data_IF_287013823199
#
_entry.id   IF_287013823199
#
_cell.length_a   1.000
_cell.length_b   1.000
_cell.length_c   1.000
_cell.angle_alpha   90.00
_cell.angle_beta   90.00
_cell.angle_gamma   90.00
#
_symmetry.space_group_name_H-M   'P 1'
#
loop_
_entity.id
_entity.type
_entity.pdbx_description
1 polymer ?
#
# COMPACT_ATOMS: atom_id res chain seq x y z
N UNK A 1 5.16 27.33 -11.70
CA UNK A 1 4.58 26.29 -12.15
C UNK A 1 4.58 25.50 -10.86
N UNK A 2 3.13 25.39 -9.75
CA UNK A 2 3.03 24.76 -9.03
C UNK A 2 2.39 23.23 -9.46
N UNK A 3 3.45 22.34 -8.94
CA UNK A 3 3.42 21.07 -9.39
C UNK A 3 2.15 20.52 -8.13
N UNK A 4 1.47 20.40 -8.83
CA UNK A 4 0.37 19.69 -7.60
C UNK A 4 0.59 18.05 -7.66
N UNK A 5 1.39 17.62 -6.20
CA UNK A 5 1.37 16.39 -6.24
C UNK A 5 -0.39 15.64 -6.73
N UNK A 6 -0.30 14.40 -7.36
CA UNK A 6 -1.34 13.73 -7.81
C UNK A 6 -1.24 12.63 -7.15
N UNK A 7 -2.48 12.31 -6.33
CA UNK A 7 -2.93 11.08 -5.54
C UNK A 7 -3.58 10.86 -5.53
N UNK A 8 -3.82 9.46 -4.65
CA UNK A 8 -4.90 8.00 -5.37
C UNK A 8 -5.46 7.87 -3.84
N UNK A 9 -6.90 8.02 -4.48
CA UNK A 9 -7.98 7.98 -2.93
C UNK A 9 -8.79 6.27 -3.29
N UNK A 10 -8.85 5.79 -2.44
CA UNK A 10 -10.06 4.68 -2.53
C UNK A 10 -11.10 5.09 -2.22
N UNK A 11 -12.16 4.71 -3.14
CA UNK A 11 -13.27 4.81 -3.10
C UNK A 11 -14.26 4.32 -1.28
N UNK A 12 -14.25 5.36 -1.29
CA UNK A 12 -14.89 4.70 0.42
C UNK A 12 -13.88 4.82 1.92
N UNK A 13 -12.74 5.36 1.42
CA UNK A 13 -11.47 5.41 2.01
C UNK A 13 -11.17 6.46 2.38
N UNK A 14 -10.31 7.57 3.82
CA UNK A 14 -10.67 8.55 4.13
C UNK A 14 -8.76 8.58 4.23
N UNK A 15 -8.20 7.45 3.18
CA UNK A 15 -6.62 7.74 3.24
C UNK A 15 -6.49 7.83 1.81
N UNK A 16 -5.34 9.17 1.58
CA UNK A 16 -4.84 9.04 -0.11
C UNK A 16 -3.30 8.26 0.06
N UNK A 17 -3.02 8.14 -0.97
CA UNK A 17 -1.67 7.37 -1.76
C UNK A 17 -1.09 8.25 -2.42
N UNK A 18 0.76 8.11 -2.66
CA UNK A 18 1.34 8.79 -3.12
C UNK A 18 1.60 7.95 -4.33
N UNK A 19 1.28 6.73 -4.48
CA UNK A 19 1.36 5.65 -5.36
C UNK A 19 0.53 4.82 -5.75
N UNK A 20 -0.11 4.30 -6.80
CA UNK A 20 -1.73 4.07 -7.77
C UNK A 20 -1.08 2.35 -7.55
N UNK A 21 0.44 1.90 -7.32
CA UNK A 21 1.14 0.73 -7.34
C UNK A 21 1.26 0.39 -5.41
N UNK A 22 0.78 1.17 -4.36
CA UNK A 22 1.06 1.11 -3.09
C UNK A 22 -0.16 -0.54 -2.48
N UNK A 23 0.51 -1.05 -1.67
CA UNK A 23 0.03 -2.16 -1.30
C UNK A 23 -1.55 -1.89 -0.38
N UNK A 24 -1.77 -0.87 0.48
CA UNK A 24 -2.99 -0.22 0.85
C UNK A 24 -3.95 -0.19 -0.37
N UNK A 25 -3.45 -0.05 -2.01
CA UNK A 25 -4.86 -0.05 -2.70
C UNK A 25 -5.09 -1.57 -3.42
N UNK A 26 -4.53 -2.25 -3.06
CA UNK A 26 -4.39 -3.91 -3.31
C UNK A 26 -5.95 -4.53 -3.47
N UNK A 27 -6.59 -3.96 -2.33
CA UNK A 27 -8.12 -4.48 -2.04
C UNK A 27 -8.85 -3.35 -2.90
N UNK A 28 -8.33 -2.27 -3.57
CA UNK A 28 -9.69 -1.32 -3.85
C UNK A 28 -10.39 -1.22 -5.09
N UNK A 29 -11.38 -1.55 -4.74
CA UNK A 29 -12.78 -2.05 -6.10
C UNK A 29 -12.04 -1.11 -7.20
N UNK A 30 -12.22 0.53 -6.53
CA UNK A 30 -11.97 1.72 -7.37
C UNK A 30 -11.16 2.32 -7.02
N UNK A 31 -10.06 3.11 -7.64
CA UNK A 31 -9.35 4.46 -7.08
C UNK A 31 -9.00 5.35 -8.41
N UNK A 32 -9.35 6.63 -7.22
CA UNK A 32 -9.45 7.58 -8.11
C UNK A 32 -8.34 8.71 -8.04
N UNK A 33 -7.88 9.04 -8.98
CA UNK A 33 -6.67 10.15 -9.40
C UNK A 33 -7.30 11.39 -8.81
N UNK A 34 -6.32 12.39 -7.74
CA UNK A 34 -6.90 13.46 -7.31
C UNK A 34 -5.52 14.59 -6.92
N UNK A 35 -5.80 15.67 -7.15
CA UNK A 35 -4.75 16.80 -6.76
C UNK A 35 -5.26 16.86 -5.35
N UNK A 36 -3.26 16.66 -5.04
CA UNK A 36 -3.25 17.02 -3.16
C UNK A 36 -4.06 18.11 -2.86
N UNK A 37 -3.95 18.97 -3.24
CA UNK A 37 -4.69 20.51 -2.96
C UNK A 37 -6.30 20.35 -2.96
N UNK A 38 -6.63 19.79 -3.94
CA UNK A 38 -8.53 19.45 -4.07
C UNK A 38 -8.77 18.29 -2.81
N UNK A 39 -7.61 17.30 -2.04
CA UNK A 39 -8.04 17.09 -1.02
C UNK A 39 -8.66 17.56 -0.06
N UNK A 40 -9.68 17.47 0.95
CA UNK A 40 -10.28 17.63 2.08
C UNK A 40 -8.86 17.15 3.35
N UNK A 41 -8.48 18.27 4.15
CA UNK A 41 -8.44 17.95 5.50
C UNK A 41 -8.85 16.67 6.31
N UNK A 42 -9.72 15.89 6.01
CA UNK A 42 -10.65 15.30 6.41
C UNK A 42 -9.47 13.33 6.11
N UNK A 43 -8.60 13.62 4.75
CA UNK A 43 -7.87 12.55 4.56
C UNK A 43 -6.60 12.59 5.42
N UNK A 44 -5.88 11.40 5.53
CA UNK A 44 -4.83 11.13 6.01
C UNK A 44 -3.81 10.11 4.98
N UNK A 45 -2.56 10.34 4.80
CA UNK A 45 -1.36 9.55 4.22
C UNK A 45 -1.88 8.77 4.68
N UNK A 46 -1.50 7.50 3.17
CA UNK A 46 -1.71 6.27 4.20
C UNK A 46 0.05 5.70 5.05
N UNK A 47 -0.30 4.99 5.73
CA UNK A 47 0.72 4.50 6.57
C UNK A 47 1.99 4.62 5.82
N UNK A 48 1.77 3.20 5.06
CA UNK A 48 2.64 2.78 4.21
C UNK A 48 3.58 3.93 3.10
N UNK A 49 2.77 4.72 2.61
CA UNK A 49 3.39 5.84 1.79
C UNK A 49 3.91 6.44 2.74
N UNK A 50 3.52 6.98 3.75
CA UNK A 50 4.19 7.32 4.95
C UNK A 50 5.41 7.13 5.60
N UNK A 51 5.56 6.17 5.21
CA UNK A 51 7.00 5.12 5.73
C UNK A 51 6.69 4.58 7.27
N UNK A 52 5.58 5.10 7.80
CA UNK A 52 5.77 4.39 9.25
C UNK A 52 5.06 2.88 9.07
N UNK A 53 4.89 2.29 8.25
CA UNK A 53 4.91 0.77 8.04
C UNK A 53 6.44 0.74 7.63
N UNK A 54 7.08 0.08 7.52
CA UNK A 54 8.01 -0.57 6.37
C UNK A 54 7.78 -2.02 6.68
N UNK A 55 7.59 -2.18 5.65
CA UNK A 55 7.41 -3.71 4.78
C UNK A 55 9.01 -4.10 4.94
N UNK A 56 9.20 -5.62 6.04
CA UNK A 56 10.24 -5.32 5.86
C UNK A 56 10.82 -5.86 4.39
N UNK A 57 11.97 -5.80 4.04
CA UNK A 57 12.13 -6.68 3.06
C UNK A 57 12.94 -7.97 2.71
N UNK A 58 12.79 -8.67 4.21
CA UNK A 58 12.25 -9.84 3.97
C UNK A 58 10.83 -10.98 3.80
N UNK A 59 10.03 -9.69 3.22
CA UNK A 59 8.78 -10.12 2.52
C UNK A 59 8.74 -10.23 1.36
N UNK A 60 9.66 -9.85 0.53
CA UNK A 60 10.09 -9.66 -0.99
C UNK A 60 9.55 -11.04 -1.62
N UNK A 61 9.00 -11.95 -1.19
CA UNK A 61 8.27 -12.79 -2.16
C UNK A 61 7.41 -13.85 -1.96
N UNK A 62 5.76 -13.15 -1.16
CA UNK A 62 4.65 -13.99 -1.22
C UNK A 62 3.90 -13.47 -1.59
N UNK A 63 3.83 -12.81 -3.19
CA UNK A 63 2.59 -12.89 -3.97
C UNK A 63 2.81 -13.94 -5.02
N UNK A 64 1.13 -15.00 -4.17
CA UNK A 64 0.83 -15.69 -5.24
C UNK A 64 1.38 -16.99 -5.02
N UNK A 65 0.71 -18.22 -4.33
CA UNK A 65 0.10 -20.01 -4.62
C UNK A 65 1.23 -20.76 -3.77
N UNK A 66 2.01 -20.55 -2.81
CA UNK A 66 2.72 -21.61 -2.42
C UNK A 66 2.79 -21.98 -0.73
N UNK A 67 1.99 -21.51 0.10
CA UNK A 67 1.89 -21.37 1.65
C UNK A 67 1.59 -22.88 1.99
N UNK A 68 1.88 -23.76 1.69
CA UNK A 68 1.37 -25.22 2.51
C UNK A 68 2.33 -27.06 2.28
N UNK A 69 3.25 -26.13 1.55
CA UNK A 69 4.77 -27.43 1.47
C UNK A 69 5.75 -26.53 1.72
N UNK A 70 6.38 -27.47 2.48
CA UNK A 70 7.69 -27.48 3.54
C UNK A 70 7.47 -26.21 4.54
N UNK A 71 6.60 -26.85 5.75
CA UNK A 71 7.27 -26.83 7.33
C UNK A 71 9.05 -27.47 7.52
N UNK A 72 9.40 -26.91 8.21
CA UNK A 72 11.08 -27.18 8.06
C UNK A 72 11.75 -28.62 8.23
N UNK A 73 12.89 -29.12 7.92
CA UNK A 73 13.72 -29.90 8.56
C UNK A 73 14.60 -29.49 9.52
N UNK A 74 14.41 -28.73 10.35
CA UNK A 74 15.15 -28.61 11.33
C UNK A 74 15.25 -29.59 13.04
N UNK A 75 14.61 -31.29 12.29
CA UNK A 75 14.93 -32.41 12.89
C UNK A 75 15.58 -32.88 12.79
N UNK A 76 17.40 -31.78 12.25
CA UNK A 76 18.78 -32.14 12.42
C UNK A 76 19.53 -32.00 13.78
N UNK A 77 19.16 -32.69 14.39
CA UNK A 77 20.03 -32.92 15.24
C UNK A 77 20.93 -34.38 15.06
#
# INVERSE_FOLDING_TARGET
MSDDDIVYVATGCDRFHKSRECQGLSHARTVEERSLSSLSDEFSLCELCSGTYRLSPSDGSFVTARVLENLDPEDVG
#
